data_IF_503565164097
#
_entry.id   IF_503565164097
#
_cell.length_a   1.000
_cell.length_b   1.000
_cell.length_c   1.000
_cell.angle_alpha   90.00
_cell.angle_beta   90.00
_cell.angle_gamma   90.00
#
_symmetry.space_group_name_H-M   'P 1'
#
loop_
_entity.id
_entity.type
_entity.pdbx_description
1 polymer ?
2 polymer ?
3 non-polymer ?
4 water ?
#
# COMPACT_ATOMS: atom_id res chain seq x y z
N UNK A 5 6.62 -3.34 -22.48
CA UNK A 5 5.32 -3.88 -22.08
C UNK A 5 4.17 -2.93 -22.26
N UNK A 6 3.71 -2.11 -21.31
CA UNK A 6 2.36 -1.60 -21.48
C UNK A 6 2.09 -0.26 -20.80
N UNK A 7 0.91 0.29 -21.05
CA UNK A 7 0.61 1.68 -20.70
C UNK A 7 -0.76 1.67 -20.07
N UNK A 8 -0.81 2.17 -18.83
CA UNK A 8 -1.99 2.07 -18.00
C UNK A 8 -2.37 3.49 -17.56
N UNK A 9 -3.62 3.89 -17.81
CA UNK A 9 -4.15 5.17 -17.36
C UNK A 9 -5.05 4.97 -16.16
N UNK A 10 -4.73 5.71 -15.11
CA UNK A 10 -5.44 5.63 -13.83
C UNK A 10 -5.94 7.03 -13.42
N UNK A 11 -6.89 7.04 -12.48
CA UNK A 11 -7.50 8.23 -11.87
C UNK A 11 -7.29 8.20 -10.36
N UNK A 12 -6.70 9.26 -9.79
CA UNK A 12 -6.63 9.39 -8.35
C UNK A 12 -8.01 9.32 -7.70
N UNK A 13 -8.06 8.57 -6.60
CA UNK A 13 -9.18 8.54 -5.71
C UNK A 13 -9.23 9.75 -4.79
N UNK A 14 -10.23 9.76 -3.92
CA UNK A 14 -10.49 10.90 -3.07
C UNK A 14 -9.44 11.17 -2.00
N UNK A 15 -8.49 10.25 -1.82
CA UNK A 15 -7.30 10.43 -1.01
C UNK A 15 -6.04 10.81 -1.81
N UNK A 16 -6.17 10.90 -3.13
CA UNK A 16 -5.09 11.30 -4.01
C UNK A 16 -4.20 10.15 -4.46
N UNK A 17 -4.73 8.92 -4.38
CA UNK A 17 -3.95 7.74 -4.70
C UNK A 17 -4.51 6.89 -5.84
N UNK A 18 -3.63 6.34 -6.67
CA UNK A 18 -4.11 5.49 -7.75
C UNK A 18 -4.16 3.99 -7.42
N UNK A 19 -3.41 3.59 -6.39
CA UNK A 19 -3.54 2.26 -5.81
C UNK A 19 -2.41 1.27 -6.02
N UNK A 20 -1.16 1.71 -5.90
CA UNK A 20 -0.05 0.73 -5.94
C UNK A 20 1.06 1.06 -4.96
N UNK A 21 1.86 0.07 -4.61
CA UNK A 21 3.07 0.30 -3.83
C UNK A 21 4.28 0.03 -4.73
N UNK A 22 5.37 0.76 -4.54
CA UNK A 22 6.59 0.54 -5.28
C UNK A 22 7.83 0.73 -4.40
N UNK A 23 8.93 0.17 -4.89
CA UNK A 23 10.20 0.29 -4.22
C UNK A 23 11.26 -0.06 -5.24
N UNK A 24 12.36 0.69 -5.25
CA UNK A 24 13.46 0.46 -6.19
C UNK A 24 12.94 0.61 -7.61
N UNK A 25 11.99 1.52 -7.83
CA UNK A 25 11.44 1.77 -9.15
C UNK A 25 10.50 0.72 -9.71
N UNK A 26 10.17 -0.28 -8.91
CA UNK A 26 9.36 -1.39 -9.36
C UNK A 26 8.05 -1.47 -8.56
N UNK A 27 6.95 -1.72 -9.24
CA UNK A 27 5.67 -1.93 -8.59
C UNK A 27 5.68 -3.28 -7.86
N UNK A 28 5.37 -3.29 -6.57
CA UNK A 28 5.39 -4.53 -5.80
C UNK A 28 4.01 -5.02 -5.37
N UNK A 29 3.03 -4.12 -5.35
CA UNK A 29 1.70 -4.45 -4.87
C UNK A 29 0.65 -3.59 -5.55
N UNK A 30 -0.56 -4.15 -5.67
CA UNK A 30 -1.73 -3.44 -6.14
C UNK A 30 -2.78 -3.47 -5.02
N UNK A 31 -3.42 -2.33 -4.84
CA UNK A 31 -4.46 -2.17 -3.84
C UNK A 31 -5.84 -2.58 -4.38
N UNK A 32 -6.52 -3.39 -3.58
CA UNK A 32 -7.86 -3.84 -3.86
C UNK A 32 -8.82 -2.65 -4.05
N UNK A 33 -9.65 -2.74 -5.08
CA UNK A 33 -10.71 -1.77 -5.33
C UNK A 33 -10.22 -0.40 -5.73
N UNK A 34 -9.03 -0.35 -6.33
CA UNK A 34 -8.34 0.88 -6.70
C UNK A 34 -8.34 1.08 -8.21
N UNK A 35 -7.97 2.28 -8.66
CA UNK A 35 -7.87 2.53 -10.09
C UNK A 35 -6.78 1.65 -10.74
N UNK A 36 -5.66 1.46 -10.06
CA UNK A 36 -4.66 0.50 -10.53
C UNK A 36 -5.23 -0.89 -10.74
N UNK A 37 -6.08 -1.35 -9.83
CA UNK A 37 -6.74 -2.65 -10.01
C UNK A 37 -7.69 -2.67 -11.20
N UNK A 38 -8.56 -1.66 -11.28
CA UNK A 38 -9.56 -1.60 -12.35
C UNK A 38 -8.95 -1.49 -13.73
N UNK A 39 -7.76 -0.90 -13.80
CA UNK A 39 -7.12 -0.58 -15.06
C UNK A 39 -6.01 -1.54 -15.42
N UNK A 40 -5.78 -2.52 -14.54
CA UNK A 40 -4.96 -3.67 -14.83
C UNK A 40 -3.46 -3.52 -14.71
N UNK A 41 -3.05 -2.62 -13.84
CA UNK A 41 -1.64 -2.42 -13.50
C UNK A 41 -1.09 -3.71 -12.89
N UNK A 42 0.12 -4.07 -13.31
CA UNK A 42 0.70 -5.37 -13.00
C UNK A 42 1.86 -5.22 -12.02
N UNK A 43 1.98 -6.14 -11.08
CA UNK A 43 3.11 -6.07 -10.15
C UNK A 43 4.32 -6.70 -10.79
N UNK A 44 5.45 -6.45 -10.14
CA UNK A 44 6.77 -6.91 -10.53
C UNK A 44 7.22 -6.39 -11.90
N UNK A 45 6.80 -5.18 -12.21
CA UNK A 45 7.17 -4.47 -13.42
C UNK A 45 7.80 -3.12 -13.01
N UNK A 46 8.91 -2.77 -13.63
CA UNK A 46 9.58 -1.49 -13.44
C UNK A 46 8.77 -0.37 -14.08
N UNK A 47 8.72 0.78 -13.43
CA UNK A 47 8.04 1.95 -13.98
C UNK A 47 9.00 2.67 -14.95
N UNK A 48 8.58 2.99 -16.18
CA UNK A 48 9.41 3.61 -17.20
C UNK A 48 9.11 5.08 -17.38
N UNK A 49 7.82 5.40 -17.51
CA UNK A 49 7.30 6.74 -17.76
C UNK A 49 6.04 7.04 -16.93
N UNK A 50 5.95 8.26 -16.42
CA UNK A 50 4.76 8.80 -15.78
C UNK A 50 4.43 10.16 -16.41
N UNK A 51 3.21 10.26 -16.93
CA UNK A 51 2.73 11.43 -17.63
C UNK A 51 3.79 11.96 -18.60
N UNK A 52 4.38 11.03 -19.35
CA UNK A 52 5.26 11.38 -20.45
C UNK A 52 6.71 11.63 -20.05
N UNK A 53 7.03 11.37 -18.79
CA UNK A 53 8.31 11.71 -18.19
C UNK A 53 9.08 10.43 -17.89
N UNK A 54 10.30 10.30 -18.42
CA UNK A 54 11.15 9.14 -18.14
C UNK A 54 11.58 9.12 -16.67
N UNK A 55 11.22 8.04 -15.97
CA UNK A 55 11.60 7.86 -14.59
C UNK A 55 12.54 6.68 -14.37
N UNK A 56 13.02 6.08 -15.47
CA UNK A 56 14.03 5.06 -15.34
C UNK A 56 15.27 5.68 -14.70
N UNK A 57 15.75 5.03 -13.64
CA UNK A 57 16.88 5.52 -12.88
C UNK A 57 16.69 6.56 -11.79
N UNK A 58 15.52 7.17 -11.68
CA UNK A 58 15.30 8.16 -10.64
C UNK A 58 15.18 7.44 -9.29
N UNK A 59 15.55 8.12 -8.20
CA UNK A 59 15.27 7.67 -6.84
C UNK A 59 13.78 7.58 -6.57
N UNK A 60 13.41 6.69 -5.66
CA UNK A 60 12.01 6.52 -5.27
C UNK A 60 11.33 7.80 -4.79
N UNK A 61 12.04 8.61 -4.01
CA UNK A 61 11.49 9.90 -3.60
C UNK A 61 11.21 10.85 -4.79
N UNK A 62 12.01 10.80 -5.85
CA UNK A 62 11.80 11.61 -7.05
C UNK A 62 10.56 11.11 -7.80
N UNK A 63 10.40 9.79 -7.85
CA UNK A 63 9.22 9.18 -8.44
C UNK A 63 7.96 9.56 -7.66
N UNK A 64 8.07 9.50 -6.35
CA UNK A 64 6.95 9.80 -5.47
C UNK A 64 6.54 11.26 -5.61
N UNK A 65 7.51 12.15 -5.74
CA UNK A 65 7.23 13.55 -6.02
C UNK A 65 6.51 13.79 -7.34
N UNK A 66 6.96 13.10 -8.39
CA UNK A 66 6.26 13.18 -9.68
C UNK A 66 4.79 12.72 -9.54
N UNK A 67 4.58 11.61 -8.84
CA UNK A 67 3.23 11.07 -8.69
C UNK A 67 2.34 11.98 -7.85
N UNK A 68 2.92 12.57 -6.81
CA UNK A 68 2.15 13.38 -5.88
C UNK A 68 1.81 14.74 -6.49
N UNK A 69 2.68 15.28 -7.33
CA UNK A 69 2.44 16.55 -7.98
C UNK A 69 1.76 16.38 -9.32
N UNK A 70 1.58 15.16 -9.78
CA UNK A 70 0.69 14.93 -10.90
C UNK A 70 -0.78 15.26 -10.53
N UNK A 71 -1.51 15.53 -11.59
CA UNK A 71 -2.93 15.76 -11.59
C UNK A 71 -3.67 14.46 -11.39
N UNK A 72 -4.98 14.54 -11.54
CA UNK A 72 -5.89 13.45 -11.26
C UNK A 72 -5.65 12.22 -12.11
N UNK A 73 -5.46 12.44 -13.40
CA UNK A 73 -5.24 11.38 -14.38
C UNK A 73 -3.73 11.17 -14.45
N UNK A 74 -3.36 9.92 -14.22
CA UNK A 74 -1.96 9.50 -14.22
C UNK A 74 -1.77 8.34 -15.19
N UNK A 75 -0.93 8.49 -16.20
CA UNK A 75 -0.64 7.43 -17.17
C UNK A 75 0.79 6.94 -16.94
N UNK A 76 0.95 5.65 -16.70
CA UNK A 76 2.26 5.08 -16.43
C UNK A 76 2.57 4.04 -17.50
N UNK A 77 3.77 4.09 -18.04
CA UNK A 77 4.28 3.00 -18.86
C UNK A 77 5.17 2.10 -17.98
N UNK A 78 5.00 0.78 -18.10
CA UNK A 78 5.77 -0.20 -17.32
C UNK A 78 6.49 -1.18 -18.24
N UNK A 79 7.48 -1.90 -17.71
CA UNK A 79 8.16 -2.97 -18.44
C UNK A 79 8.33 -4.19 -17.54
N UNK B 6 -13.96 -9.46 13.23
CA UNK B 6 -13.40 -9.16 14.58
C UNK B 6 -11.90 -9.44 14.72
N UNK B 7 -11.42 -10.67 14.89
CA UNK B 7 -10.00 -10.93 15.07
C UNK B 7 -9.54 -11.69 13.83
N UNK B 8 -8.51 -11.16 13.19
CA UNK B 8 -8.00 -11.71 11.93
C UNK B 8 -6.54 -12.12 12.09
N UNK B 9 -6.20 -13.35 11.72
CA UNK B 9 -4.83 -13.87 11.80
C UNK B 9 -4.20 -13.90 10.42
N UNK B 10 -3.02 -13.30 10.32
CA UNK B 10 -2.31 -13.12 9.06
C UNK B 10 -0.84 -13.57 9.22
N UNK B 11 -0.18 -13.86 8.10
CA UNK B 11 1.26 -14.21 8.10
C UNK B 11 2.01 -13.25 7.20
N UNK B 12 3.17 -12.79 7.65
CA UNK B 12 4.00 -11.88 6.88
C UNK B 12 4.52 -12.61 5.64
N UNK B 13 4.54 -11.88 4.52
CA UNK B 13 5.25 -12.35 3.34
C UNK B 13 6.79 -12.23 3.38
N UNK B 14 7.45 -12.56 2.27
CA UNK B 14 8.91 -12.53 2.19
C UNK B 14 9.53 -11.12 2.33
N UNK B 15 8.68 -10.10 2.25
CA UNK B 15 9.10 -8.74 2.45
C UNK B 15 8.74 -8.25 3.84
N UNK B 16 8.13 -9.10 4.66
CA UNK B 16 7.75 -8.72 6.01
C UNK B 16 6.42 -7.99 6.19
N UNK B 17 5.55 -8.09 5.20
CA UNK B 17 4.24 -7.45 5.22
C UNK B 17 3.07 -8.40 5.13
N UNK B 18 1.98 -8.00 5.76
CA UNK B 18 0.75 -8.76 5.76
C UNK B 18 -0.24 -8.22 4.73
N UNK B 19 -0.14 -6.96 4.31
CA UNK B 19 -0.92 -6.53 3.16
C UNK B 19 -2.00 -5.49 3.37
N UNK B 20 -1.73 -4.49 4.21
CA UNK B 20 -2.70 -3.40 4.37
C UNK B 20 -2.09 -2.02 4.55
N UNK B 21 -2.87 -1.00 4.22
CA UNK B 21 -2.46 0.37 4.49
C UNK B 21 -3.38 0.94 5.59
N UNK B 22 -2.80 1.75 6.47
CA UNK B 22 -3.56 2.43 7.53
C UNK B 22 -3.12 3.87 7.75
N UNK B 23 -3.98 4.63 8.41
CA UNK B 23 -3.66 6.02 8.74
C UNK B 23 -4.65 6.40 9.83
N UNK B 24 -4.17 7.17 10.79
CA UNK B 24 -5.01 7.64 11.89
C UNK B 24 -5.64 6.46 12.61
N UNK B 25 -4.90 5.37 12.71
CA UNK B 25 -5.28 4.19 13.45
C UNK B 25 -6.34 3.33 12.79
N UNK B 26 -6.67 3.63 11.54
CA UNK B 26 -7.73 2.95 10.81
C UNK B 26 -7.19 2.32 9.52
N UNK B 27 -7.65 1.11 9.22
CA UNK B 27 -7.28 0.43 7.96
C UNK B 27 -7.96 1.11 6.78
N UNK B 28 -7.19 1.57 5.79
CA UNK B 28 -7.76 2.31 4.68
C UNK B 28 -7.71 1.55 3.35
N UNK B 29 -6.85 0.55 3.22
CA UNK B 29 -6.72 -0.21 1.98
C UNK B 29 -6.22 -1.61 2.30
N UNK B 30 -6.63 -2.58 1.48
CA UNK B 30 -6.11 -3.94 1.49
C UNK B 30 -5.36 -4.18 0.16
N UNK B 31 -4.22 -4.85 0.24
CA UNK B 31 -3.41 -5.17 -0.93
C UNK B 31 -3.84 -6.51 -1.52
N UNK B 32 -4.07 -6.52 -2.83
CA UNK B 32 -4.35 -7.73 -3.60
C UNK B 32 -3.31 -8.81 -3.38
N UNK B 33 -3.80 -10.04 -3.25
CA UNK B 33 -2.94 -11.22 -3.17
C UNK B 33 -2.04 -11.26 -1.94
N UNK B 34 -2.59 -10.74 -0.84
CA UNK B 34 -1.86 -10.68 0.40
C UNK B 34 -2.53 -11.54 1.45
N UNK B 35 -1.82 -11.69 2.57
CA UNK B 35 -2.37 -12.35 3.75
C UNK B 35 -3.62 -11.65 4.26
N UNK B 36 -3.62 -10.32 4.28
CA UNK B 36 -4.78 -9.54 4.72
C UNK B 36 -5.97 -9.78 3.79
N UNK B 37 -5.73 -9.84 2.49
CA UNK B 37 -6.79 -10.16 1.56
C UNK B 37 -7.33 -11.58 1.77
N UNK B 38 -6.44 -12.56 1.88
CA UNK B 38 -6.85 -13.96 1.99
C UNK B 38 -7.63 -14.25 3.27
N UNK B 39 -7.32 -13.47 4.30
CA UNK B 39 -7.90 -13.69 5.63
C UNK B 39 -9.04 -12.77 6.01
N UNK B 40 -9.38 -11.84 5.12
CA UNK B 40 -10.60 -11.05 5.26
C UNK B 40 -10.45 -9.82 6.17
N UNK B 41 -9.25 -9.27 6.24
CA UNK B 41 -9.07 -7.99 6.94
C UNK B 41 -9.93 -7.00 6.17
N UNK B 42 -10.62 -6.12 6.88
CA UNK B 42 -11.58 -5.20 6.28
C UNK B 42 -11.12 -3.74 6.29
N UNK B 43 -11.28 -3.01 5.20
CA UNK B 43 -11.04 -1.57 5.25
C UNK B 43 -12.10 -0.80 6.04
N UNK B 44 -11.69 0.42 6.38
CA UNK B 44 -12.47 1.39 7.12
C UNK B 44 -12.91 0.87 8.47
N UNK B 45 -12.02 0.12 9.09
CA UNK B 45 -12.18 -0.32 10.46
C UNK B 45 -10.99 0.11 11.27
N UNK B 46 -11.24 0.44 12.53
CA UNK B 46 -10.18 0.83 13.45
C UNK B 46 -9.45 -0.40 13.98
N UNK B 47 -8.16 -0.23 14.21
CA UNK B 47 -7.30 -1.27 14.75
C UNK B 47 -7.33 -1.19 16.28
N UNK B 48 -7.79 -2.24 16.94
CA UNK B 48 -7.97 -2.23 18.40
C UNK B 48 -6.86 -2.97 19.13
N UNK B 49 -6.47 -4.13 18.61
CA UNK B 49 -5.46 -4.96 19.23
C UNK B 49 -4.55 -5.55 18.15
N UNK B 50 -3.28 -5.64 18.50
CA UNK B 50 -2.32 -6.39 17.71
C UNK B 50 -1.56 -7.35 18.62
N UNK B 51 -1.59 -8.63 18.25
CA UNK B 51 -1.02 -9.71 19.04
C UNK B 51 -1.45 -9.60 20.51
N UNK B 52 -2.75 -9.41 20.73
CA UNK B 52 -3.29 -9.26 22.07
C UNK B 52 -2.98 -7.98 22.86
N UNK B 53 -2.21 -7.07 22.27
CA UNK B 53 -1.91 -5.77 22.88
C UNK B 53 -2.93 -4.74 22.41
N UNK B 54 -3.54 -4.01 23.34
CA UNK B 54 -4.42 -2.91 22.97
C UNK B 54 -3.61 -1.78 22.32
N UNK B 55 -4.03 -1.36 21.13
CA UNK B 55 -3.37 -0.27 20.42
C UNK B 55 -4.30 0.91 20.14
N UNK B 56 -5.49 0.92 20.75
CA UNK B 56 -6.40 2.04 20.54
C UNK B 56 -5.70 3.23 21.18
N UNK B 57 -5.69 4.36 20.49
CA UNK B 57 -5.08 5.56 21.03
C UNK B 57 -3.60 5.76 20.72
N UNK B 58 -2.89 4.73 20.28
CA UNK B 58 -1.47 4.89 19.96
C UNK B 58 -1.28 5.62 18.63
N UNK B 59 -0.16 6.29 18.47
CA UNK B 59 0.13 7.00 17.24
C UNK B 59 0.53 5.99 16.18
N UNK B 60 0.41 6.40 14.92
CA UNK B 60 0.64 5.54 13.77
C UNK B 60 2.05 4.92 13.74
N UNK B 61 3.07 5.71 14.09
CA UNK B 61 4.44 5.22 14.14
C UNK B 61 4.64 4.15 15.20
N UNK B 62 3.87 4.20 16.30
CA UNK B 62 3.93 3.14 17.32
C UNK B 62 3.23 1.87 16.84
N UNK B 63 2.09 2.04 16.19
CA UNK B 63 1.42 0.90 15.58
C UNK B 63 2.34 0.25 14.53
N UNK B 64 2.98 1.09 13.72
CA UNK B 64 3.87 0.58 12.68
C UNK B 64 5.05 -0.14 13.29
N UNK B 65 5.53 0.35 14.43
CA UNK B 65 6.64 -0.25 15.15
C UNK B 65 6.27 -1.61 15.70
N UNK B 66 5.06 -1.70 16.26
CA UNK B 66 4.57 -2.97 16.78
C UNK B 66 4.45 -4.01 15.66
N UNK B 67 4.01 -3.56 14.49
CA UNK B 67 3.79 -4.49 13.38
C UNK B 67 5.11 -5.03 12.82
N UNK B 68 6.05 -4.12 12.65
CA UNK B 68 7.39 -4.43 12.14
C UNK B 68 8.17 -5.31 13.14
N UNK B 69 7.95 -5.11 14.43
CA UNK B 69 8.69 -5.85 15.45
C UNK B 69 8.03 -7.19 15.79
N UNK B 70 6.76 -7.33 15.45
CA UNK B 70 6.09 -8.61 15.54
C UNK B 70 6.79 -9.70 14.71
N UNK B 71 6.62 -10.93 15.16
CA UNK B 71 7.08 -12.10 14.45
C UNK B 71 6.18 -12.35 13.26
N UNK B 72 6.33 -13.52 12.66
CA UNK B 72 5.64 -13.85 11.43
C UNK B 72 4.12 -13.83 11.47
N UNK B 73 3.57 -14.32 12.57
CA UNK B 73 2.12 -14.36 12.71
C UNK B 73 1.72 -13.06 13.38
N UNK B 74 0.80 -12.35 12.74
CA UNK B 74 0.19 -11.11 13.23
C UNK B 74 -1.33 -11.30 13.36
N UNK B 75 -1.90 -11.16 14.56
CA UNK B 75 -3.34 -11.20 14.72
C UNK B 75 -3.77 -9.79 15.07
N UNK B 76 -4.79 -9.33 14.37
CA UNK B 76 -5.31 -7.99 14.60
C UNK B 76 -6.80 -8.13 14.88
N UNK B 77 -7.23 -7.43 15.92
CA UNK B 77 -8.65 -7.27 16.20
C UNK B 77 -9.06 -5.91 15.65
N UNK B 78 -10.17 -5.90 14.93
CA UNK B 78 -10.69 -4.68 14.31
C UNK B 78 -12.15 -4.48 14.67
N UNK B 79 -12.58 -3.23 14.55
CA UNK B 79 -13.97 -2.89 14.82
C UNK B 79 -14.47 -1.74 13.93
N UNK C 2 11.09 0.87 3.36
CA UNK C 2 11.13 2.12 2.53
C UNK C 2 10.32 1.97 1.24
N UNK C 3 9.12 1.41 1.36
CA UNK C 3 8.24 1.31 0.19
C UNK C 3 7.43 2.60 0.11
N UNK C 4 6.86 2.87 -1.06
CA UNK C 4 6.08 4.08 -1.27
C UNK C 4 4.69 3.68 -1.80
N UNK C 5 3.67 4.37 -1.31
CA UNK C 5 2.29 4.19 -1.73
C UNK C 5 1.84 5.30 -2.68
N UNK C 6 1.29 4.95 -3.84
CA UNK C 6 0.87 5.97 -4.79
C UNK C 6 -0.58 5.78 -5.28
N UNK D 1 -1.61 11.28 2.19
CA UNK D 1 -0.20 11.29 2.71
C UNK D 1 -0.15 10.86 4.18
N UNK D 2 1.05 10.55 4.67
CA UNK D 2 1.29 10.01 6.01
C UNK D 2 0.64 8.63 6.26
N UNK D 3 0.41 7.87 5.19
CA UNK D 3 -0.12 6.51 5.31
C UNK D 3 1.03 5.54 5.61
N UNK D 4 0.71 4.42 6.26
CA UNK D 4 1.67 3.36 6.56
C UNK D 4 1.22 2.06 5.91
N UNK D 5 2.22 1.34 5.40
CA UNK D 5 2.07 0.04 4.74
C UNK D 5 2.56 -0.99 5.72
N UNK D 6 1.72 -1.99 5.97
CA UNK D 6 2.10 -3.07 6.86
C UNK D 6 1.86 -4.46 6.30
X LIG E 1 4.41 -7.35 -19.46
X LIG E 1 3.80 -6.31 -18.60
X LIG E 1 5.84 -7.07 -19.63
X LIG E 1 4.46 -8.64 -18.75
X LIG E 1 3.65 -7.28 -20.73
X LIG F 1 -11.02 4.72 -13.04
X LIG F 1 -11.87 5.89 -13.20
X LIG F 1 -11.85 3.53 -13.06
X LIG F 1 -10.28 4.73 -11.77
X LIG F 1 -10.01 4.71 -14.10
X LIG G 1 -10.48 9.81 9.69
X LIG G 1 -11.25 9.86 10.93
X LIG G 1 -11.24 8.97 8.75
X LIG G 1 -9.12 9.29 9.96
X LIG G 1 -10.28 11.16 9.14
#
# INVERSE_FOLDING_TARGET
GAMDPRTITMHKDSTGHVGFIFKNGKITSIVKDSSAARNGLLTEHNICEINGQNVIGLKDSQIADILSTSGTVVTITIM
GAMDPRTITMHKDSTGHVGFIFKNGKITSIVKDSSAARNGLLTEHNICEINGQNVIGLKDSQIADILSTSGTVVTITIM
TNEFYA
TNEFYA
SO4 S O1 O2 O3 O4
SO4 S O1 O2 O3 O4
SO4 S O1 O2 O3 O4
#
